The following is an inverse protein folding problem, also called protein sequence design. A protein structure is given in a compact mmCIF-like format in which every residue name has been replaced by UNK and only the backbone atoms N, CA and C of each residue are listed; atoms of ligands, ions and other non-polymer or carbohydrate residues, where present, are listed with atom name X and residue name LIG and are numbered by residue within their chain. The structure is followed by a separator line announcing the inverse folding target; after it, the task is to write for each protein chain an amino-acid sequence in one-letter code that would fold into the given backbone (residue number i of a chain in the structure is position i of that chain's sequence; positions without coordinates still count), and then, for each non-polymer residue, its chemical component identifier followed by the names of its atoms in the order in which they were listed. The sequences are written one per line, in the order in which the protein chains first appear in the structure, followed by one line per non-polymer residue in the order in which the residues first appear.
data_IF_626004621805
#
_entry.id   IF_626004621805
#
_cell.length_a   1.000
_cell.length_b   1.000
_cell.length_c   1.000
_cell.angle_alpha   90.00
_cell.angle_beta   90.00
_cell.angle_gamma   90.00
#
_symmetry.space_group_name_H-M   'P 1'
#
loop_
_entity.id
_entity.type
_entity.pdbx_description
1 polymer ?
#
# COMPACT_ATOMS: atom_id res chain seq x y z
N UNK A 1 8.02 6.56 6.55
CA UNK A 1 7.70 5.31 5.88
C UNK A 1 8.28 4.50 4.69
N UNK A 2 8.93 3.50 4.57
CA UNK A 2 9.67 2.63 3.73
C UNK A 2 8.57 1.51 3.41
N UNK A 3 8.14 1.72 1.88
CA UNK A 3 7.33 0.69 1.10
C UNK A 3 7.70 -0.44 0.36
N UNK A 4 8.18 -1.76 0.65
CA UNK A 4 8.53 -2.83 0.19
C UNK A 4 7.48 -3.45 -0.63
N UNK A 5 7.98 -4.29 -1.99
CA UNK A 5 7.07 -4.95 -2.41
C UNK A 5 8.28 -5.86 -2.82
N UNK A 6 8.11 -7.55 -3.18
CA UNK A 6 8.56 -8.52 -3.96
C UNK A 6 7.36 -8.72 -4.91
N UNK A 7 7.65 -8.12 -6.11
CA UNK A 7 6.62 -8.64 -7.04
C UNK A 7 6.28 -10.47 -7.37
N UNK A 8 5.41 -10.68 -7.52
CA UNK A 8 5.14 -11.93 -8.17
C UNK A 8 5.64 -12.41 -9.85
N UNK A 9 4.55 -13.38 -10.65
CA UNK A 9 5.18 -13.58 -11.92
C UNK A 9 5.04 -12.35 -12.88
N UNK A 10 4.41 -11.40 -12.26
CA UNK A 10 3.25 -10.60 -13.12
C UNK A 10 4.00 -9.11 -12.16
N UNK A 11 4.64 -8.30 -12.07
CA UNK A 11 4.95 -7.28 -11.80
C UNK A 11 3.99 -6.05 -12.45
N UNK A 12 3.93 -6.12 -13.69
CA UNK A 12 3.83 -5.68 -14.89
C UNK A 12 1.86 -5.13 -14.46
N UNK A 13 1.55 -5.99 -13.83
CA UNK A 13 -0.06 -6.17 -12.86
C UNK A 13 -0.28 -4.92 -11.72
N UNK A 14 1.04 -5.20 -11.09
CA UNK A 14 0.96 -4.51 -9.48
C UNK A 14 1.56 -3.22 -9.50
N UNK A 15 0.47 -2.06 -8.92
CA UNK A 15 0.54 -0.67 -8.83
C UNK A 15 0.37 -0.39 -7.42
N UNK A 16 0.82 1.11 -6.99
CA UNK A 16 0.35 0.99 -5.58
C UNK A 16 0.32 2.72 -5.60
N UNK A 17 -0.52 3.32 -4.90
CA UNK A 17 -0.65 4.86 -4.33
C UNK A 17 -0.94 4.85 -3.19
N UNK A 18 -0.25 6.05 -2.73
CA UNK A 18 -0.13 6.35 -1.17
C UNK A 18 -0.68 8.24 -1.21
N UNK A 19 -1.77 8.14 -0.41
CA UNK A 19 -2.52 9.49 -0.63
C UNK A 19 -2.58 9.91 0.82
N UNK A 20 -2.16 11.26 1.69
CA UNK A 20 -2.76 11.99 2.29
C UNK A 20 -4.43 12.00 2.74
N UNK A 21 -4.86 12.01 3.50
CA UNK A 21 -6.29 12.25 3.82
C UNK A 21 -6.54 13.67 4.74
N UNK A 22 -6.69 14.57 3.89
CA UNK A 22 -7.13 16.39 4.67
C UNK A 22 -8.41 15.92 5.57
N UNK A 23 -8.08 15.66 7.03
CA UNK A 23 -9.94 15.93 7.72
C UNK A 23 -10.22 16.93 7.89
N UNK A 24 -11.37 17.04 7.30
CA UNK A 24 -12.49 17.90 7.11
C UNK A 24 -13.57 17.35 6.02
N UNK A 25 -13.13 17.34 4.67
CA UNK A 25 -13.89 16.67 3.38
C UNK A 25 -13.74 15.37 2.65
N UNK A 26 -12.91 14.61 3.63
CA UNK A 26 -12.47 13.49 2.51
C UNK A 26 -11.44 13.91 1.31
N UNK A 27 -11.03 14.74 1.47
CA UNK A 27 -10.24 15.31 0.45
C UNK A 27 -8.72 14.47 0.48
N UNK A 28 -8.22 13.62 -0.44
CA UNK A 28 -7.22 12.75 -0.98
C UNK A 28 -6.00 13.57 -1.26
N UNK A 29 -4.90 13.36 -1.34
CA UNK A 29 -3.89 14.51 -2.01
C UNK A 29 -2.74 13.10 -2.38
N UNK A 30 -2.82 12.61 -3.45
CA UNK A 30 -1.75 11.27 -3.98
C UNK A 30 0.04 12.10 -3.75
N UNK A 31 0.26 11.35 -2.49
CA UNK A 31 2.30 11.70 -2.15
C UNK A 31 3.02 10.38 -3.09
N UNK A 32 2.37 9.62 -3.22
CA UNK A 32 3.47 8.64 -4.13
C UNK A 32 2.88 7.65 -5.05
N UNK A 33 3.19 7.15 -6.01
CA UNK A 33 2.45 6.20 -6.64
C UNK A 33 3.78 5.54 -6.99
N UNK A 34 3.81 3.83 -7.75
CA UNK A 34 4.68 3.31 -8.68
C UNK A 34 3.62 2.18 -9.17
N UNK A 35 4.29 1.83 -10.84
CA UNK A 35 3.91 0.71 -11.32
C UNK A 35 5.21 -0.46 -11.35
N UNK A 36 4.58 -1.36 -11.61
CA UNK A 36 5.77 -2.78 -11.39
C UNK A 36 5.66 -2.67 -13.40
N UNK A 37 7.03 -3.29 -13.64
CA UNK A 37 7.33 -3.61 -15.06
C UNK A 37 7.81 -4.69 -15.35
N UNK A 38 7.80 -5.04 -16.51
CA UNK A 38 7.89 -6.68 -16.81
C UNK A 38 9.44 -6.73 -16.43
N UNK A 39 9.51 -7.84 -15.70
CA UNK A 39 11.25 -8.59 -15.23
C UNK A 39 11.98 -7.73 -13.91
N UNK A 40 10.79 -6.56 -13.36
CA UNK A 40 11.04 -6.67 -11.76
C UNK A 40 10.63 -7.31 -11.16
N UNK A 41 11.78 -7.74 -9.89
CA UNK A 41 11.68 -8.38 -8.75
C UNK A 41 10.63 -8.16 -7.23
N UNK A 42 11.60 -7.03 -7.41
CA UNK A 42 11.25 -6.10 -5.82
C UNK A 42 11.13 -4.31 -6.49
N UNK A 43 10.60 -3.47 -5.28
CA UNK A 43 10.64 -2.29 -5.45
C UNK A 43 10.68 -1.76 -4.24
N UNK A 44 11.34 -0.68 -3.66
CA UNK A 44 11.63 0.21 -2.11
C UNK A 44 11.71 1.66 -2.73
N UNK A 45 10.87 2.12 -1.72
CA UNK A 45 10.51 3.22 -1.73
C UNK A 45 10.40 4.09 -0.54
N UNK A 46 11.12 5.11 0.22
CA UNK A 46 10.95 5.66 1.35
C UNK A 46 10.72 7.24 1.41
N UNK A 47 9.56 7.23 2.10
CA UNK A 47 9.17 8.60 2.08
C UNK A 47 8.76 9.62 3.49
N UNK A 48 9.00 10.47 4.04
CA UNK A 48 8.96 11.16 4.94
C UNK A 48 7.10 11.76 5.21
N UNK A 49 6.75 11.01 6.38
CA UNK A 49 5.29 11.17 6.44
C UNK A 49 5.37 11.99 7.81
N UNK A 50 4.13 12.73 7.87
CA UNK A 50 4.44 13.96 9.10
C UNK A 50 3.07 13.32 9.60
N UNK A 51 2.11 13.96 10.58
CA UNK A 51 1.17 13.59 11.48
C UNK A 51 0.05 13.55 10.20
N UNK A 52 -0.94 12.74 10.72
CA UNK A 52 -2.11 12.17 9.47
C UNK A 52 -2.57 11.52 9.38
N UNK A 53 -3.80 10.98 8.78
CA UNK A 53 -4.24 10.26 7.97
C UNK A 53 -3.93 9.61 6.59
N UNK A 54 -3.74 8.38 6.21
CA UNK A 54 -3.19 7.92 5.07
C UNK A 54 -3.93 6.98 4.44
N UNK A 55 -3.77 6.75 3.17
CA UNK A 55 -4.47 5.43 2.04
C UNK A 55 -3.44 5.18 1.76
N UNK A 56 -2.86 3.72 1.97
CA UNK A 56 -2.05 2.82 0.82
C UNK A 56 -2.96 1.90 0.26
N UNK A 57 -2.66 2.08 -1.45
CA UNK A 57 -3.67 1.41 -2.19
C UNK A 57 -2.46 0.57 -2.90
N UNK A 58 -2.78 -0.83 -2.79
CA UNK A 58 -1.83 -2.14 -4.10
C UNK A 58 -2.68 -2.37 -4.94
N UNK A 59 -2.68 -2.77 -6.28
CA UNK A 59 -3.68 -3.13 -7.45
C UNK A 59 -2.94 -3.62 -7.60
N UNK A 60 -4.23 -5.07 -7.99
CA UNK A 60 -3.74 -5.93 -9.04
C UNK A 60 -4.44 -5.67 -10.32
N UNK A 61 -4.01 -5.38 -11.71
CA UNK A 61 -4.97 -4.56 -12.81
C UNK A 61 -5.43 -6.01 -13.31
N UNK A 62 -5.30 -7.38 -13.27
CA UNK A 62 -6.12 -8.44 -14.00
C UNK A 62 -7.54 -9.18 -12.84
N UNK A 63 -6.76 -8.77 -11.99
CA UNK A 63 -8.29 -9.42 -10.53
C UNK A 63 -8.61 -10.71 -10.46
N UNK A 64 -6.71 -11.35 -10.82
CA UNK A 64 -6.50 -12.94 -10.07
C UNK A 64 -5.66 -13.19 -8.86
N UNK A 65 -5.42 -12.01 -7.86
CA UNK A 65 -4.46 -11.85 -6.98
C UNK A 65 -3.48 -11.43 -6.50
N UNK A 66 -3.05 -10.86 -6.58
CA UNK A 66 -1.57 -10.41 -6.04
C UNK A 66 -0.92 -11.55 -4.91
N UNK A 67 0.25 -12.67 -5.72
CA UNK A 67 0.96 -13.71 -5.20
C UNK A 67 2.51 -13.00 -4.65
N UNK A 68 2.61 -11.84 -4.12
CA UNK A 68 3.91 -11.19 -3.97
C UNK A 68 3.73 -11.16 -2.88
N UNK A 69 4.60 -10.40 -2.10
CA UNK A 69 4.62 -9.92 -0.67
C UNK A 69 5.12 -8.16 -0.41
N UNK A 70 4.18 -7.21 0.40
CA UNK A 70 4.24 -6.26 0.22
C UNK A 70 4.64 -6.09 2.29
N UNK A 71 5.14 -4.75 2.09
CA UNK A 71 5.12 -3.87 3.82
C UNK A 71 5.18 -2.70 3.77
N UNK A 72 4.90 -2.09 4.93
CA UNK A 72 4.87 -0.67 4.95
C UNK A 72 5.40 -0.44 6.32
N UNK A 73 6.83 -0.13 6.56
CA UNK A 73 7.33 0.06 8.24
C UNK A 73 7.67 1.94 8.21
N UNK A 74 7.13 1.66 9.65
CA UNK A 74 7.88 3.55 9.74
C UNK A 74 9.23 3.24 10.12
N UNK A 75 10.00 4.38 9.80
CA UNK A 75 11.01 4.61 10.48
C UNK A 75 11.26 5.24 11.94
N UNK A 76 11.86 4.35 12.89
CA UNK A 76 13.12 3.76 12.74
C UNK A 76 13.25 1.87 13.15
N UNK A 77 11.29 1.56 12.58
CA UNK A 77 11.27 0.57 12.44
C UNK A 77 9.85 -0.02 13.02
N UNK A 78 8.95 0.32 13.20
CA UNK A 78 7.74 0.08 13.18
C UNK A 78 6.54 -0.43 12.10
N UNK A 79 6.38 -1.56 11.91
CA UNK A 79 5.50 -2.31 11.04
C UNK A 79 3.78 -1.83 11.04
N UNK A 80 3.48 -1.18 10.00
CA UNK A 80 1.88 -1.03 10.09
C UNK A 80 1.03 -2.21 9.35
N UNK A 81 1.68 -2.48 8.55
CA UNK A 81 1.50 -4.15 7.58
C UNK A 81 2.18 -4.35 7.13
N UNK A 82 2.28 -6.09 7.10
CA UNK A 82 3.16 -6.89 6.02
C UNK A 82 1.95 -7.93 5.47
N UNK A 83 2.08 -8.19 4.31
CA UNK A 83 1.27 -9.11 3.58
C UNK A 83 2.53 -9.89 3.13
N UNK A 84 2.04 -11.64 2.79
CA UNK A 84 2.51 -12.60 2.01
C UNK A 84 1.47 -13.30 1.64
N UNK A 85 1.64 -12.97 0.17
CA UNK A 85 0.22 -14.31 -0.52
C UNK A 85 -0.96 -13.98 -0.14
N UNK A 86 -1.42 -12.86 0.17
CA UNK A 86 -3.11 -12.22 0.76
C UNK A 86 -3.74 -11.06 0.30
N UNK A 87 -3.22 -10.84 -0.52
CA UNK A 87 -4.07 -9.76 -1.48
C UNK A 87 -5.10 -10.10 -2.27
N UNK A 88 -6.07 -8.74 -1.99
CA UNK A 88 -7.40 -9.72 -2.50
C UNK A 88 -7.13 -10.16 -4.26
N UNK A 89 -8.22 -9.99 -5.24
CA UNK A 89 -8.32 -10.43 -6.51
C UNK A 89 -7.54 -9.47 -6.98
N UNK A 90 -8.28 -7.95 -6.78
CA UNK A 90 -8.25 -6.72 -7.22
C UNK A 90 -6.98 -5.94 -6.55
N UNK A 91 -6.23 -6.29 -5.28
CA UNK A 91 -5.92 -5.36 -4.55
C UNK A 91 -6.27 -5.04 -2.87
N UNK A 92 -5.98 -4.17 -2.27
CA UNK A 92 -6.45 -3.69 -1.00
C UNK A 92 -6.11 -2.38 -0.90
N UNK A 93 -6.76 -1.85 0.38
CA UNK A 93 -6.59 -0.48 0.49
C UNK A 93 -6.23 -0.56 2.29
N UNK A 94 -5.04 -0.36 2.70
CA UNK A 94 -5.04 -0.33 4.31
C UNK A 94 -4.92 1.41 4.38
N UNK A 95 -5.80 1.96 5.44
CA UNK A 95 -5.86 3.08 5.97
C UNK A 95 -5.48 3.42 7.67
N UNK A 96 -4.47 4.25 7.59
CA UNK A 96 -3.61 4.16 8.75
C UNK A 96 -3.45 5.82 9.18
N UNK A 97 -3.02 5.91 10.86
CA UNK A 97 -2.96 7.35 11.14
C UNK A 97 -1.12 7.42 11.83
N UNK A 98 -0.81 8.70 11.17
CA UNK A 98 0.29 8.96 12.05
C UNK A 98 -0.15 10.45 13.25
N UNK A 99 0.92 10.01 14.65
CA UNK A 99 1.46 9.15 14.94
C UNK A 99 0.85 8.02 14.94
N UNK A 100 1.58 6.36 14.59
CA UNK A 100 1.29 5.24 14.52
C UNK A 100 -0.41 5.03 15.67
N UNK A 101 -1.51 4.64 15.20
CA UNK A 101 -1.99 3.97 16.22
C UNK A 101 -2.86 3.28 15.45
N UNK A 102 -2.46 1.82 15.93
CA UNK A 102 -3.08 0.20 15.30
C UNK A 102 -4.63 0.09 15.41
N UNK A 103 -5.34 0.89 16.43
CA UNK A 103 -6.83 1.21 16.41
C UNK A 103 -7.54 2.10 15.20
N UNK A 104 -6.85 2.35 14.55
CA UNK A 104 -7.08 3.14 12.99
C UNK A 104 -6.54 2.27 12.54
N UNK A 105 -5.75 1.47 12.09
CA UNK A 105 -5.41 0.16 11.19
C UNK A 105 -6.45 -0.29 10.38
N UNK A 106 -7.33 -0.06 9.25
CA UNK A 106 -7.76 -1.05 8.52
C UNK A 106 -7.58 -1.56 7.12
N UNK A 107 -7.88 -2.57 7.10
CA UNK A 107 -7.28 -3.16 5.67
C UNK A 107 -8.62 -3.58 5.16
N UNK A 108 -8.70 -3.50 3.90
CA UNK A 108 -10.00 -3.56 3.14
C UNK A 108 -9.55 -4.42 1.25
N UNK A 109 -10.26 -5.35 0.99
CA UNK A 109 -10.06 -5.95 -0.23
C UNK A 109 -11.07 -4.62 -1.25
N UNK A 110 -10.31 -4.35 -2.16
CA UNK A 110 -10.62 -3.90 -3.56
C UNK A 110 -11.35 -4.55 -4.60
N UNK A 111 -12.47 -4.00 -5.21
CA UNK A 111 -13.04 -4.62 -5.92
C UNK A 111 -14.20 -5.65 -5.89
N UNK A 112 -14.48 -5.76 -4.32
CA UNK A 112 -15.22 -7.03 -3.63
C UNK A 112 -16.61 -6.23 -3.15
N UNK A 113 -17.70 -6.41 -4.20
CA UNK A 113 -19.65 -6.10 -4.26
C UNK A 113 -19.61 -7.23 -4.09
#
# INVERSE_FOLDING_TARGET
MMIQIQYDSYPGETSYELEKIASEDGQETKLASHSGSYGDNDHEESICLGDGLYSFSIYDSFGDGFNGEYSLTLVPGETITMQDNSVSLYGEQVLFRLPFDRATLDVRPIGSD
#
